data_IF_777415689038
#
_entry.id   IF_777415689038
#
_cell.length_a   1.000
_cell.length_b   1.000
_cell.length_c   1.000
_cell.angle_alpha   90.00
_cell.angle_beta   90.00
_cell.angle_gamma   90.00
#
_symmetry.space_group_name_H-M   'P 1'
#
loop_
_entity.id
_entity.type
_entity.pdbx_description
1 polymer ?
#
# COMPACT_ATOMS: atom_id res chain seq x y z
N UNK A 1 8.53 -2.26 15.09
CA UNK A 1 9.42 -1.58 13.98
C UNK A 1 8.72 -1.33 12.80
N UNK A 2 8.91 -0.15 12.18
CA UNK A 2 7.97 0.32 10.94
C UNK A 2 7.76 -0.78 9.57
N UNK A 3 8.58 -2.16 10.20
CA UNK A 3 8.66 -3.36 9.43
C UNK A 3 6.79 -4.37 9.65
N UNK A 4 6.20 -3.95 10.97
CA UNK A 4 5.48 -4.78 11.55
C UNK A 4 4.01 -5.19 10.32
N UNK A 5 3.74 -6.64 10.12
CA UNK A 5 2.59 -6.87 9.29
C UNK A 5 1.39 -6.26 10.04
N UNK A 6 0.79 -6.05 11.12
CA UNK A 6 -0.14 -5.94 12.18
C UNK A 6 -0.27 -3.95 11.34
N UNK A 7 0.14 -3.52 11.23
CA UNK A 7 0.48 -2.23 10.46
C UNK A 7 0.19 -2.07 9.15
N UNK A 8 0.70 -2.73 8.04
CA UNK A 8 0.30 -3.22 6.59
C UNK A 8 -1.50 -3.29 7.05
N UNK A 9 -1.67 -4.73 7.83
CA UNK A 9 -3.42 -4.69 7.84
C UNK A 9 -4.04 -3.20 8.48
N UNK A 10 -3.86 -2.67 9.51
CA UNK A 10 -4.17 -1.13 9.81
C UNK A 10 -4.38 0.05 8.97
N UNK A 11 -3.26 -0.36 8.56
CA UNK A 11 -3.60 0.84 6.76
C UNK A 11 -4.68 0.36 6.16
N UNK A 12 -4.34 -0.86 5.73
CA UNK A 12 -5.85 -1.08 4.78
C UNK A 12 -7.10 -0.87 5.23
N UNK A 13 -7.32 -1.32 6.33
CA UNK A 13 -8.50 -0.94 7.12
C UNK A 13 -8.51 -0.02 7.23
N UNK A 14 -7.94 1.12 7.31
CA UNK A 14 -7.91 2.56 7.85
C UNK A 14 -8.29 3.55 6.13
N UNK A 15 -7.57 2.75 5.12
CA UNK A 15 -8.33 3.12 3.79
C UNK A 15 -9.30 2.45 3.34
N UNK A 16 -10.22 1.44 3.96
CA UNK A 16 -11.31 1.15 3.22
C UNK A 16 -12.69 1.76 4.29
N UNK A 17 -12.47 1.76 5.53
CA UNK A 17 -13.25 2.54 6.08
C UNK A 17 -13.00 4.30 5.92
N UNK A 18 -12.22 4.59 6.11
CA UNK A 18 -12.00 6.29 5.61
C UNK A 18 -12.45 6.80 3.87
N UNK A 19 -13.43 6.93 3.81
CA UNK A 19 -14.09 7.04 2.17
C UNK A 19 -13.29 8.29 1.59
N UNK A 20 -12.84 9.16 2.99
CA UNK A 20 -12.09 10.64 2.03
C UNK A 20 -10.86 10.05 1.49
N UNK A 21 -10.44 8.96 2.75
CA UNK A 21 -8.72 8.71 2.51
C UNK A 21 -9.16 7.79 1.37
N UNK A 22 -9.75 6.92 0.85
CA UNK A 22 -9.85 6.73 0.18
C UNK A 22 -9.74 6.95 -1.45
N UNK A 23 -10.72 8.29 -1.05
CA UNK A 23 -10.94 8.85 -2.57
C UNK A 23 -9.42 9.61 -3.01
N UNK A 24 -8.88 9.78 -2.04
CA UNK A 24 -7.59 10.71 -2.22
C UNK A 24 -6.56 10.09 -2.57
N UNK A 25 -6.27 8.71 -2.09
CA UNK A 25 -5.16 7.80 -2.56
C UNK A 25 -5.51 6.94 -3.64
N UNK A 26 -6.83 6.64 -3.79
CA UNK A 26 -6.96 6.19 -4.60
C UNK A 26 -8.71 6.14 -5.63
N UNK A 27 -8.54 7.32 -6.30
CA UNK A 27 -10.10 7.88 -6.67
C UNK A 27 -10.57 6.77 -7.69
N UNK A 28 -11.70 6.97 -8.08
CA UNK A 28 -12.26 5.87 -9.07
C UNK A 28 -11.99 6.47 -10.58
N UNK A 29 -11.98 5.73 -11.53
CA UNK A 29 -11.94 6.38 -12.67
C UNK A 29 -13.14 7.35 -13.25
N UNK A 30 -12.39 8.61 -13.82
CA UNK A 30 -13.08 9.54 -13.89
C UNK A 30 -12.05 10.99 -14.52
N UNK A 31 -12.74 11.81 -15.14
CA UNK A 31 -12.04 12.98 -15.29
C UNK A 31 -11.31 13.86 -14.08
N UNK A 32 -10.07 14.07 -14.08
CA UNK A 32 -9.08 14.06 -13.14
C UNK A 32 -9.51 15.39 -12.33
N UNK A 33 -9.92 15.19 -11.06
CA UNK A 33 -9.88 16.44 -10.11
C UNK A 33 -8.91 17.55 -10.86
N UNK A 34 -9.52 18.38 -11.00
CA UNK A 34 -8.48 19.85 -11.59
C UNK A 34 -8.32 20.67 -10.14
N UNK A 35 -6.62 20.46 -9.57
CA UNK A 35 -5.81 20.78 -8.91
C UNK A 35 -6.43 22.42 -9.10
N UNK A 36 -6.77 23.15 -10.18
CA UNK A 36 -6.50 24.86 -10.14
C UNK A 36 -8.05 24.82 -9.52
N UNK A 37 -9.34 24.21 -9.76
CA UNK A 37 -10.33 24.16 -8.98
C UNK A 37 -10.27 23.77 -7.79
N UNK A 38 -9.07 23.56 -6.94
CA UNK A 38 -9.57 22.86 -5.52
C UNK A 38 -9.59 21.57 -5.38
N UNK A 39 -10.06 21.03 -6.11
CA UNK A 39 -9.96 19.35 -6.42
C UNK A 39 -9.05 18.22 -5.64
N UNK A 40 -7.86 19.10 -5.79
CA UNK A 40 -6.44 18.01 -5.61
C UNK A 40 -6.20 18.31 -4.06
N UNK A 41 -6.99 17.78 -2.74
CA UNK A 41 -6.35 17.67 -1.82
C UNK A 41 -4.94 16.93 -1.84
N UNK A 42 -3.42 17.57 -1.95
CA UNK A 42 -2.44 16.33 -2.14
C UNK A 42 -2.41 15.17 -1.81
N UNK A 43 -1.80 14.51 -2.48
CA UNK A 43 -1.89 12.74 -1.76
C UNK A 43 -1.11 12.77 -0.85
N UNK A 44 -0.16 13.73 -0.78
CA UNK A 44 0.63 13.83 0.91
C UNK A 44 0.13 14.00 1.73
N UNK A 45 -1.15 15.07 2.01
CA UNK A 45 -2.24 15.68 3.36
C UNK A 45 -2.84 14.58 3.46
N UNK A 46 -3.57 13.66 2.39
CA UNK A 46 -4.08 12.28 2.72
C UNK A 46 -3.12 11.05 3.19
N UNK A 47 -2.28 10.55 2.82
CA UNK A 47 -1.17 10.09 3.27
C UNK A 47 -0.60 10.23 4.92
N UNK A 48 -0.56 11.95 5.21
CA UNK A 48 -0.49 12.25 6.22
C UNK A 48 -2.21 12.35 7.23
N UNK A 49 -2.92 12.38 6.98
CA UNK A 49 -4.11 12.05 7.93
C UNK A 49 -4.03 10.02 8.13
N UNK A 50 -3.86 9.39 7.05
CA UNK A 50 -3.48 8.22 7.20
C UNK A 50 -2.78 8.30 8.58
N UNK A 51 -1.47 8.36 8.55
CA UNK A 51 -0.61 7.94 9.17
C UNK A 51 -0.70 8.48 10.81
N UNK A 52 -2.00 9.81 11.04
CA UNK A 52 -2.15 10.52 12.36
C UNK A 52 -3.44 9.53 12.72
N UNK A 53 -4.29 8.42 11.82
CA UNK A 53 -5.59 7.38 12.12
C UNK A 53 -4.92 5.95 12.42
N UNK A 54 -3.96 5.95 12.34
CA UNK A 54 -3.22 4.74 12.24
C UNK A 54 -2.18 4.68 13.66
N UNK A 55 -1.38 5.85 13.73
CA UNK A 55 -0.30 5.80 14.65
C UNK A 55 -0.88 7.04 15.96
N UNK A 56 -1.57 7.89 15.74
CA UNK A 56 -1.68 8.43 16.11
C UNK A 56 -2.44 7.93 17.79
N UNK A 57 -2.92 7.10 18.07
CA UNK A 57 -3.31 6.49 19.19
C UNK A 57 -2.32 5.23 20.41
N UNK A 58 -1.29 4.99 19.16
CA UNK A 58 -0.54 4.16 19.60
C UNK A 58 0.48 4.57 20.46
N UNK A 59 0.96 4.47 22.02
CA UNK A 59 1.45 4.98 22.77
C UNK A 59 2.92 5.29 22.22
N UNK A 60 3.65 4.25 21.21
CA UNK A 60 5.11 4.15 20.99
C UNK A 60 5.49 5.44 20.14
N UNK A 61 4.25 5.74 19.00
CA UNK A 61 4.29 6.70 18.27
C UNK A 61 3.50 8.11 18.60
N UNK A 62 2.63 8.30 19.65
CA UNK A 62 2.39 9.46 20.10
C UNK A 62 3.25 10.33 20.50
N UNK A 63 3.81 10.23 21.24
CA UNK A 63 4.90 11.39 21.53
C UNK A 63 5.95 11.69 20.29
N UNK A 64 6.35 11.31 19.41
CA UNK A 64 6.89 11.67 18.00
C UNK A 64 5.98 12.58 17.49
N UNK A 65 4.58 11.75 17.15
CA UNK A 65 3.73 12.83 16.24
C UNK A 65 2.80 13.93 16.82
N UNK A 66 3.33 13.98 18.10
CA UNK A 66 2.82 15.17 18.74
C UNK A 66 3.96 16.42 18.52
N UNK A 67 5.10 15.78 18.69
CA UNK A 67 6.02 16.74 18.07
C UNK A 67 5.93 17.03 16.91
N UNK A 68 5.72 16.91 16.21
CA UNK A 68 5.64 17.40 14.65
C UNK A 68 4.97 18.58 14.72
N UNK A 69 5.65 19.52 14.07
CA UNK A 69 4.65 20.90 14.36
C UNK A 69 4.53 21.45 12.71
N UNK A 70 6.36 21.33 12.00
CA UNK A 70 6.59 21.77 10.79
C UNK A 70 6.02 20.81 9.25
N UNK A 71 5.55 21.89 8.51
CA UNK A 71 5.29 21.28 6.99
C UNK A 71 5.77 19.81 6.77
N UNK A 72 7.51 19.89 7.14
CA UNK A 72 8.60 19.18 6.81
C UNK A 72 8.48 18.17 6.91
N UNK A 73 8.26 17.99 8.45
CA UNK A 73 8.17 16.85 9.43
C UNK A 73 6.86 15.74 9.18
N UNK A 74 5.84 16.60 8.55
CA UNK A 74 4.77 16.15 8.33
C UNK A 74 4.90 15.40 7.15
N UNK A 75 5.49 16.23 5.95
CA UNK A 75 5.88 15.48 4.99
C UNK A 75 6.79 13.93 4.71
N UNK A 76 7.74 14.34 5.56
CA UNK A 76 8.79 12.76 6.11
C UNK A 76 7.88 11.55 6.62
N UNK A 77 6.66 12.33 7.44
CA UNK A 77 6.09 10.70 7.76
C UNK A 77 5.04 10.70 6.36
N UNK A 78 4.56 11.51 6.04
CA UNK A 78 3.90 11.05 4.71
C UNK A 78 4.40 9.70 4.28
N UNK A 79 5.58 10.21 3.58
CA UNK A 79 6.49 9.71 2.55
C UNK A 79 6.91 8.24 3.20
N UNK A 80 6.64 8.19 4.70
CA UNK A 80 7.30 6.85 4.98
C UNK A 80 5.69 5.90 4.93
N UNK A 81 4.58 6.15 5.07
CA UNK A 81 3.11 5.91 4.69
C UNK A 81 3.25 5.30 3.51
N UNK A 82 3.85 6.60 1.93
CA UNK A 82 3.50 6.43 0.71
C UNK A 82 4.80 4.68 0.22
N UNK A 83 5.79 5.17 1.06
CA UNK A 83 6.68 3.64 0.62
C UNK A 83 5.95 2.33 0.97
N UNK A 84 5.76 2.49 2.22
CA UNK A 84 5.32 1.34 2.97
C UNK A 84 3.61 0.92 2.23
N UNK A 85 2.85 1.95 1.87
CA UNK A 85 1.96 1.37 0.65
C UNK A 85 2.48 0.99 -0.26
N UNK A 86 3.55 1.50 -1.15
CA UNK A 86 4.65 1.33 -2.46
C UNK A 86 4.71 -0.44 -2.42
N UNK A 87 6.08 -0.60 -1.16
CA UNK A 87 6.27 -1.79 -1.21
C UNK A 87 5.35 -2.60 -1.08
N UNK A 88 4.53 -2.72 -0.42
CA UNK A 88 3.16 -3.79 -0.72
C UNK A 88 2.39 -3.70 -2.09
N UNK A 89 2.24 -2.92 -2.47
CA UNK A 89 1.39 -2.91 -3.95
C UNK A 89 2.68 -3.75 -4.56
N UNK A 90 4.26 -3.38 -4.59
CA UNK A 90 4.92 -4.18 -5.41
C UNK A 90 4.86 -5.64 -4.87
N UNK A 91 4.80 -5.57 -3.68
CA UNK A 91 4.49 -7.60 -3.60
C UNK A 91 3.53 -8.14 -3.98
N UNK A 92 2.66 -7.56 -3.76
CA UNK A 92 1.40 -8.28 -4.57
C UNK A 92 1.56 -7.81 -6.59
N UNK A 93 1.95 -7.12 -6.70
CA UNK A 93 1.93 -6.99 -8.10
C UNK A 93 2.86 -8.35 -8.46
N UNK A 94 4.40 -8.61 -7.73
CA UNK A 94 5.31 -9.76 -8.38
C UNK A 94 4.27 -10.96 -7.72
N UNK A 95 3.80 -10.65 -7.01
CA UNK A 95 3.42 -12.30 -6.75
C UNK A 95 2.24 -12.87 -7.62
N UNK A 96 1.24 -11.26 -8.12
CA UNK A 96 0.66 -11.64 -9.63
C UNK A 96 1.60 -11.94 -10.78
N UNK A 97 2.25 -11.34 -11.17
CA UNK A 97 3.11 -11.49 -12.19
C UNK A 97 3.86 -13.33 -12.09
N UNK A 98 4.18 -13.75 -10.96
CA UNK A 98 4.85 -14.75 -10.83
C UNK A 98 3.62 -16.34 -10.71
N UNK A 99 2.45 -15.85 -10.17
CA UNK A 99 1.27 -16.84 -10.71
C UNK A 99 0.73 -16.42 -12.24
N UNK A 100 0.59 -15.15 -12.42
CA UNK A 100 0.03 -15.23 -13.96
C UNK A 100 1.16 -15.93 -14.87
N UNK A 101 2.35 -16.25 -14.80
CA UNK A 101 3.52 -17.20 -15.45
C UNK A 101 3.57 -18.38 -15.22
N UNK A 102 3.15 -18.94 -14.05
CA UNK A 102 2.56 -20.09 -13.24
C UNK A 102 1.41 -20.68 -14.78
N UNK A 103 0.52 -20.17 -14.75
CA UNK A 103 -1.02 -20.18 -15.34
C UNK A 103 -0.35 -20.12 -17.14
N UNK A 104 0.60 -19.56 -17.42
CA UNK A 104 1.36 -19.71 -18.60
C UNK A 104 1.20 -21.35 -19.23
N UNK A 105 1.22 -22.00 -18.46
CA UNK A 105 0.72 -23.45 -19.17
C UNK A 105 2.07 -23.84 -19.66
N UNK A 106 2.53 -25.46 -19.83
CA UNK A 106 3.24 -26.34 -20.42
C UNK A 106 2.92 -25.86 -21.77
N UNK A 107 3.76 -25.30 -23.06
CA UNK A 107 2.91 -25.06 -24.43
C UNK A 107 3.28 -26.13 -25.24
N UNK A 108 4.30 -27.16 -24.59
CA UNK A 108 4.58 -28.09 -25.30
C UNK A 108 5.24 -29.69 -25.15
N UNK A 109 5.25 -30.30 -25.20
CA UNK A 109 5.39 -31.87 -24.67
C UNK A 109 6.59 -32.10 -24.14
N UNK A 110 7.63 -31.30 -24.94
CA UNK A 110 9.43 -31.90 -24.42
C UNK A 110 9.30 -30.58 -22.97
N UNK A 111 8.73 -29.96 -22.74
CA UNK A 111 8.72 -29.01 -21.38
C UNK A 111 8.09 -30.04 -20.35
N UNK A 112 7.65 -30.87 -20.49
CA UNK A 112 7.40 -31.86 -19.34
C UNK A 112 8.00 -32.98 -19.46
N UNK A 113 8.57 -33.33 -18.11
CA UNK A 113 9.45 -33.70 -17.38
C UNK A 113 8.73 -34.82 -17.27
N UNK A 114 8.51 -36.28 -17.91
CA UNK A 114 8.02 -37.45 -17.76
C UNK A 114 8.98 -38.22 -16.95
N UNK A 115 10.08 -38.10 -16.47
CA UNK A 115 10.85 -38.89 -15.77
C UNK A 115 10.41 -38.68 -14.13
N UNK A 116 9.83 -37.64 -14.10
CA UNK A 116 9.82 -37.45 -12.19
C UNK A 116 8.75 -38.06 -11.79
N UNK A 117 9.01 -38.81 -10.83
CA UNK A 117 7.47 -39.35 -9.92
C UNK A 117 7.04 -38.24 -9.76
N UNK A 118 5.62 -37.80 -9.50
CA UNK A 118 4.94 -36.74 -8.66
C UNK A 118 4.78 -37.70 -7.37
N UNK A 119 6.25 -37.94 -6.57
CA UNK A 119 5.46 -38.32 -4.87
C UNK A 119 5.33 -37.42 -4.28
N UNK A 120 3.55 -36.89 -4.18
CA UNK A 120 3.00 -36.47 -2.65
C UNK A 120 2.68 -37.74 -1.69
N UNK A 121 4.18 -38.19 -1.23
CA UNK A 121 3.93 -38.79 0.26
C UNK A 121 4.01 -38.00 1.40
#
# INVERSE_FOLDING_TARGET
SWSDPTLSEELVAQIFENRDIKRALYPPPGPNASTAKGGGKTKTSAHWLLCLKVFGEKPKYKKALAAVDTAKDRTAYANKIKNRLRSMAKITRDFMDEMGQTGAGIRHADEIDMGVDNTLT
#
